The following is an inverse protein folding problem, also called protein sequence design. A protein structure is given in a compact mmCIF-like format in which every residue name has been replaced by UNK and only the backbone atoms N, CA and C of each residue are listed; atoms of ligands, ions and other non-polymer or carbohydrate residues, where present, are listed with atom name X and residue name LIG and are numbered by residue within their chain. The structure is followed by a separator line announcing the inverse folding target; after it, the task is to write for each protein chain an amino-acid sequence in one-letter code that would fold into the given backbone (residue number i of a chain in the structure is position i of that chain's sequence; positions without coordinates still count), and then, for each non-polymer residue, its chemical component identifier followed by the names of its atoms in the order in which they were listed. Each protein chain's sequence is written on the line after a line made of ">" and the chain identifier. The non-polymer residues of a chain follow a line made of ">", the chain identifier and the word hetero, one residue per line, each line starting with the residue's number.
data_IF_827954328878
#
_entry.id   IF_827954328878
#
_cell.length_a   1.000
_cell.length_b   1.000
_cell.length_c   1.000
_cell.angle_alpha   90.00
_cell.angle_beta   90.00
_cell.angle_gamma   90.00
#
_symmetry.space_group_name_H-M   'P 1'
#
loop_
_entity.id
_entity.type
_entity.pdbx_description
1 polymer ?
#
# COMPACT_ATOMS: atom_id res chain seq x y z
N UNK A 1 3.58 -38.24 -30.16
CA UNK A 1 4.64 -37.03 -29.71
C UNK A 1 4.83 -36.49 -30.44
N UNK A 2 4.88 -34.99 -30.56
CA UNK A 2 4.24 -33.88 -29.71
C UNK A 2 3.87 -32.35 -30.33
N UNK A 3 2.86 -31.90 -30.29
CA UNK A 3 3.00 -30.15 -30.88
C UNK A 3 1.46 -29.81 -29.91
N UNK A 4 1.60 -29.46 -28.88
CA UNK A 4 0.66 -28.44 -27.92
C UNK A 4 0.70 -27.22 -28.10
N UNK A 5 0.54 -26.65 -29.78
CA UNK A 5 0.94 -25.70 -29.97
C UNK A 5 -0.72 -24.31 -29.78
N UNK A 6 -1.15 -24.26 -28.19
CA UNK A 6 -2.17 -23.83 -27.91
C UNK A 6 -2.35 -23.46 -26.85
N UNK A 7 -1.44 -22.52 -26.27
CA UNK A 7 -1.13 -21.82 -24.96
C UNK A 7 -0.62 -20.62 -25.38
N UNK A 8 -0.62 -19.30 -26.12
CA UNK A 8 0.16 -18.42 -25.91
C UNK A 8 -1.17 -17.06 -26.53
N UNK A 9 -2.49 -17.34 -25.95
CA UNK A 9 -3.62 -16.45 -26.06
C UNK A 9 -4.04 -16.56 -24.64
N UNK A 10 -3.26 -15.90 -23.89
CA UNK A 10 -4.04 -15.55 -22.33
C UNK A 10 -2.71 -14.91 -21.22
N UNK A 11 -2.57 -13.71 -22.19
CA UNK A 11 -1.85 -12.63 -20.91
C UNK A 11 -2.61 -10.98 -21.54
N UNK A 12 -3.56 -11.35 -22.00
CA UNK A 12 -4.44 -9.96 -21.52
C UNK A 12 -5.92 -10.07 -21.62
N UNK A 13 -5.90 -10.73 -20.15
CA UNK A 13 -7.15 -10.66 -19.47
C UNK A 13 -7.90 -9.69 -18.58
N UNK A 14 -8.45 -8.65 -18.99
CA UNK A 14 -8.97 -7.59 -17.74
C UNK A 14 -9.10 -8.89 -16.29
N UNK A 15 -8.33 -7.94 -15.73
CA UNK A 15 -8.78 -8.07 -14.29
C UNK A 15 -9.97 -8.14 -14.15
N UNK A 16 -10.55 -9.39 -13.81
CA UNK A 16 -12.15 -9.57 -12.89
C UNK A 16 -12.61 -8.77 -12.35
N UNK A 17 -13.34 -8.01 -12.63
CA UNK A 17 -13.53 -6.98 -11.78
C UNK A 17 -15.10 -7.72 -10.47
N UNK A 18 -14.63 -7.89 -9.74
CA UNK A 18 -15.25 -8.84 -8.48
C UNK A 18 -13.93 -9.46 -7.30
N UNK A 19 -12.93 -9.49 -7.15
CA UNK A 19 -12.04 -9.73 -6.11
C UNK A 19 -11.04 -8.41 -5.60
N UNK A 20 -11.90 -7.99 -4.26
CA UNK A 20 -11.01 -7.51 -3.75
C UNK A 20 -10.25 -7.60 -3.44
N UNK A 21 -8.90 -7.13 -4.35
CA UNK A 21 -7.59 -7.57 -4.14
C UNK A 21 -7.15 -6.37 -2.51
N UNK A 22 -6.92 -7.90 -1.91
CA UNK A 22 -6.19 -7.29 -0.31
C UNK A 22 -5.15 -6.40 -0.92
N UNK A 23 -4.80 -4.91 -0.95
CA UNK A 23 -4.07 -4.42 -1.32
C UNK A 23 -2.63 -4.99 -0.65
N UNK A 24 -1.60 -4.88 -2.05
CA UNK A 24 -0.97 -5.73 -2.32
C UNK A 24 -0.07 -4.92 -1.27
N UNK A 25 0.55 -5.70 0.30
CA UNK A 25 1.08 -5.02 1.33
C UNK A 25 2.45 -3.85 0.87
N UNK A 26 2.63 -4.24 -0.42
CA UNK A 26 3.68 -3.42 -1.23
C UNK A 26 2.64 -1.84 -1.16
N UNK A 27 1.36 -2.06 -1.83
CA UNK A 27 0.45 -0.55 -1.50
C UNK A 27 0.20 0.12 -0.32
N UNK A 28 0.23 -0.35 0.40
CA UNK A 28 -0.30 -0.42 1.45
C UNK A 28 0.76 0.64 2.17
N UNK A 29 2.01 0.23 2.53
CA UNK A 29 3.15 0.79 2.59
C UNK A 29 3.54 1.98 1.67
N UNK A 30 3.05 2.18 0.43
CA UNK A 30 3.48 3.04 -0.48
C UNK A 30 2.60 4.14 -0.11
N UNK A 31 1.30 3.94 -0.03
CA UNK A 31 0.17 4.45 0.57
C UNK A 31 0.54 5.62 1.92
N UNK A 32 1.39 4.36 2.91
CA UNK A 32 1.21 5.28 4.47
C UNK A 32 2.75 6.10 4.16
N UNK A 33 3.81 5.55 3.23
CA UNK A 33 4.64 6.54 2.58
C UNK A 33 4.32 7.95 2.37
N UNK A 34 3.50 8.17 1.02
CA UNK A 34 3.11 9.06 0.78
C UNK A 34 2.30 10.01 2.14
N UNK A 35 1.59 9.38 2.86
CA UNK A 35 1.16 10.40 3.90
C UNK A 35 1.84 10.53 4.51
N UNK A 36 2.97 9.80 5.00
CA UNK A 36 4.02 10.48 6.11
C UNK A 36 4.65 11.83 5.50
N UNK A 37 4.89 11.45 3.72
CA UNK A 37 5.76 12.15 3.56
C UNK A 37 5.29 13.61 3.31
N UNK A 38 3.93 13.66 2.62
CA UNK A 38 2.93 15.08 2.60
C UNK A 38 2.82 15.39 4.66
N UNK A 39 2.25 15.05 5.38
CA UNK A 39 2.23 15.32 6.86
C UNK A 39 3.61 16.50 7.10
N UNK A 40 4.60 15.67 7.14
CA UNK A 40 6.23 15.79 7.47
C UNK A 40 7.08 16.79 6.21
N UNK A 41 6.26 17.66 5.41
CA UNK A 41 6.50 17.51 4.30
C UNK A 41 8.31 17.39 3.70
N UNK A 42 8.64 16.00 3.84
CA UNK A 42 10.18 15.45 3.96
C UNK A 42 10.24 14.34 2.57
N UNK A 43 10.49 14.14 2.11
CA UNK A 43 11.18 13.12 0.71
C UNK A 43 10.12 11.73 1.25
N UNK A 44 10.03 11.10 0.35
CA UNK A 44 9.92 9.78 -0.11
C UNK A 44 10.54 8.96 0.78
N UNK A 45 11.59 9.06 0.52
CA UNK A 45 13.11 7.95 0.99
C UNK A 45 13.07 8.34 2.18
N UNK A 46 12.72 9.41 3.05
CA UNK A 46 12.93 9.77 4.60
C UNK A 46 11.48 9.29 4.88
N UNK A 47 10.10 9.38 4.60
CA UNK A 47 9.16 9.09 5.09
C UNK A 47 9.04 7.48 5.26
N UNK A 48 9.84 6.90 3.91
CA UNK A 48 9.57 5.24 4.27
C UNK A 48 10.50 4.67 5.68
N UNK A 49 11.96 5.02 5.86
CA UNK A 49 12.62 5.45 6.84
C UNK A 49 12.23 5.84 8.22
N UNK A 50 10.74 6.67 8.00
CA UNK A 50 10.42 7.08 9.50
C UNK A 50 9.37 5.74 9.56
N UNK A 51 8.83 4.78 8.69
CA UNK A 51 8.06 3.75 8.69
C UNK A 51 8.63 2.53 9.69
N UNK A 52 10.00 2.76 8.75
CA UNK A 52 10.72 1.62 9.07
C UNK A 52 11.35 1.28 10.79
N UNK A 53 11.71 2.79 10.96
CA UNK A 53 12.15 3.33 12.42
C UNK A 53 10.57 3.10 13.08
N UNK A 54 9.85 3.31 12.92
CA UNK A 54 8.52 3.20 13.42
C UNK A 54 8.14 1.51 13.94
N UNK A 55 8.17 1.18 12.53
CA UNK A 55 7.89 -0.80 12.95
C UNK A 55 9.04 -1.34 13.96
N UNK A 56 10.03 -0.75 13.72
CA UNK A 56 11.20 -1.47 14.60
C UNK A 56 10.91 -1.03 16.13
N UNK A 57 10.72 0.57 16.81
CA UNK A 57 10.34 0.66 17.76
C UNK A 57 9.05 -0.07 18.48
N UNK A 58 8.14 -0.12 17.66
CA UNK A 58 6.98 -0.63 17.91
C UNK A 58 6.95 -2.30 18.05
N UNK A 59 7.89 -3.04 17.48
CA UNK A 59 8.37 -4.40 17.22
C UNK A 59 6.76 -4.94 16.25
N UNK A 60 6.59 -4.23 15.53
CA UNK A 60 5.25 -4.36 14.43
C UNK A 60 6.15 -4.58 12.86
N UNK A 61 5.12 -5.27 12.49
CA UNK A 61 5.62 -5.63 10.99
C UNK A 61 5.58 -4.08 10.34
N UNK A 62 6.12 -3.75 9.02
CA UNK A 62 5.98 -2.56 8.52
C UNK A 62 4.54 -2.73 7.86
N UNK A 63 4.00 -3.58 7.33
CA UNK A 63 2.56 -3.27 6.83
C UNK A 63 1.59 -2.56 8.02
N UNK A 64 1.63 -3.78 9.15
CA UNK A 64 0.65 -3.32 10.18
C UNK A 64 1.02 -1.59 11.05
N UNK A 65 2.18 -1.17 10.96
CA UNK A 65 2.54 -0.09 11.50
C UNK A 65 2.05 0.77 9.69
N UNK A 66 2.28 0.74 8.46
CA UNK A 66 1.37 0.92 7.69
C UNK A 66 0.22 1.65 7.57
N UNK A 67 -0.58 0.01 7.35
CA UNK A 67 -1.81 0.21 7.77
C UNK A 67 -2.36 1.02 9.16
N UNK A 68 -1.88 0.74 9.96
CA UNK A 68 -1.97 1.91 10.77
C UNK A 68 -2.00 3.53 10.92
N UNK A 69 -1.06 3.91 10.04
CA UNK A 69 -0.93 5.08 9.97
C UNK A 69 -1.82 5.82 8.40
N UNK A 70 -2.25 4.71 7.51
CA UNK A 70 -3.61 4.91 6.65
C UNK A 70 -4.78 5.02 7.17
N UNK A 71 -4.83 4.16 8.01
CA UNK A 71 -6.33 3.74 8.92
C UNK A 71 -6.47 5.41 10.26
N UNK A 72 -5.28 5.89 10.52
CA UNK A 72 -5.58 7.16 11.37
C UNK A 72 -5.88 7.93 10.99
N UNK A 73 -5.53 8.27 9.67
CA UNK A 73 -5.92 9.47 8.58
C UNK A 73 -7.63 9.21 8.22
N UNK A 74 -7.88 7.94 8.07
CA UNK A 74 -9.42 7.63 7.99
C UNK A 74 -10.09 8.03 8.94
N UNK A 75 -9.81 8.40 10.36
CA UNK A 75 -10.36 8.47 11.23
C UNK A 75 -10.66 10.03 11.73
N UNK A 76 -10.13 10.29 11.06
CA UNK A 76 -10.52 12.13 10.75
C UNK A 76 -11.81 12.67 9.28
N UNK A 77 -12.69 11.73 9.14
CA UNK A 77 -13.40 12.38 8.31
C UNK A 77 -14.35 13.28 8.40
N UNK A 78 -14.07 14.17 9.50
CA UNK A 78 -14.96 15.05 9.85
C UNK A 78 -14.22 15.95 10.92
N UNK A 79 -13.97 17.31 10.29
CA UNK A 79 -14.48 18.60 10.33
C UNK A 79 -14.06 19.80 9.19
N UNK A 80 -15.39 19.68 8.34
CA UNK A 80 -15.42 20.71 7.38
C UNK A 80 -15.22 22.37 8.21
N UNK A 81 -13.97 22.79 8.53
CA UNK A 81 -14.26 24.29 9.03
C UNK A 81 -14.31 25.12 7.75
N UNK A 82 -15.50 25.28 7.86
CA UNK A 82 -16.55 26.57 6.84
C UNK A 82 -17.82 26.91 7.03
#
# INVERSE_FOLDING_TARGET
>A
MGQRAAALIAASAPAAPGEPLAAEPAVVVDQATGVISAQLGCSIAEALAHLHERSRRQRQTLESVAHHVVNSLDVNPGEPRF
#
